data_IF_411300379532
#
_entry.id   IF_411300379532
#
_cell.length_a   1.000
_cell.length_b   1.000
_cell.length_c   1.000
_cell.angle_alpha   90.00
_cell.angle_beta   90.00
_cell.angle_gamma   90.00
#
_symmetry.space_group_name_H-M   'P 1'
#
loop_
_entity.id
_entity.type
_entity.pdbx_description
1 polymer ?
#
# COMPACT_ATOMS: atom_id res chain seq x y z
N UNK A 1 12.65 -13.59 13.97
CA UNK A 1 14.35 -12.64 13.83
C UNK A 1 14.47 -11.96 12.67
N UNK A 2 14.34 -12.12 11.54
CA UNK A 2 14.78 -11.25 10.75
C UNK A 2 13.67 -9.78 10.69
N UNK A 3 12.43 -10.29 10.61
CA UNK A 3 11.17 -9.23 10.53
C UNK A 3 10.79 -8.69 12.08
N UNK A 4 10.99 -9.75 13.10
CA UNK A 4 11.22 -8.60 14.38
C UNK A 4 12.07 -7.98 14.44
N UNK A 5 13.10 -8.16 14.35
CA UNK A 5 14.40 -6.99 14.08
C UNK A 5 14.15 -5.72 13.71
N UNK A 6 13.26 -6.08 11.95
CA UNK A 6 12.89 -5.09 11.62
C UNK A 6 12.07 -3.72 11.69
N UNK A 7 11.23 -4.83 12.54
CA UNK A 7 9.67 -4.26 13.08
C UNK A 7 10.30 -3.29 14.25
N UNK A 8 11.44 -4.44 15.10
CA UNK A 8 12.03 -3.04 15.99
C UNK A 8 12.43 -1.77 15.54
N UNK A 9 13.08 -2.12 14.31
CA UNK A 9 13.73 -0.62 13.72
C UNK A 9 12.55 0.23 13.28
N UNK A 10 11.67 -0.27 12.90
CA UNK A 10 10.29 0.42 12.18
C UNK A 10 10.05 1.44 13.68
N UNK A 11 9.82 0.89 15.12
CA UNK A 11 9.26 1.22 15.72
C UNK A 11 10.50 2.49 16.72
N UNK A 12 11.87 2.20 16.66
CA UNK A 12 12.59 3.29 16.81
C UNK A 12 12.79 4.54 16.37
N UNK A 13 12.62 4.32 14.35
CA UNK A 13 12.64 5.08 13.41
C UNK A 13 11.26 5.83 13.84
N UNK A 14 9.91 5.43 14.12
CA UNK A 14 8.91 6.19 14.48
C UNK A 14 8.81 6.92 15.18
N UNK A 15 9.02 6.73 16.57
CA UNK A 15 9.17 7.58 17.72
C UNK A 15 10.46 8.50 17.16
N UNK A 16 11.44 8.01 16.75
CA UNK A 16 12.48 9.51 16.54
C UNK A 16 11.99 10.47 15.46
N UNK A 17 11.15 9.76 14.46
CA UNK A 17 10.10 10.94 13.61
C UNK A 17 9.16 11.55 14.44
N UNK A 18 8.35 11.38 15.14
CA UNK A 18 7.26 11.98 15.79
C UNK A 18 8.16 12.85 16.80
N UNK A 19 9.09 13.06 17.39
CA UNK A 19 9.77 13.50 17.84
C UNK A 19 10.55 14.76 17.76
N UNK A 20 10.99 14.38 16.18
CA UNK A 20 11.67 15.28 15.29
C UNK A 20 10.68 16.29 14.70
N UNK A 21 9.36 16.29 14.20
CA UNK A 21 7.85 16.94 13.85
C UNK A 21 7.00 16.70 15.00
N UNK A 22 7.17 17.69 15.72
CA UNK A 22 5.71 17.88 16.73
C UNK A 22 5.03 18.37 16.31
N UNK A 23 5.15 19.16 14.91
CA UNK A 23 4.25 19.68 14.26
C UNK A 23 3.51 19.13 12.88
N UNK A 24 3.82 17.98 12.58
CA UNK A 24 3.65 17.19 11.63
C UNK A 24 3.22 17.84 10.18
N UNK A 25 4.69 18.60 10.03
CA UNK A 25 4.93 19.23 8.74
C UNK A 25 5.70 18.22 7.44
N UNK A 26 6.20 16.77 7.78
CA UNK A 26 6.45 16.07 6.94
C UNK A 26 5.40 15.80 6.26
N UNK A 27 5.84 16.13 4.81
CA UNK A 27 5.14 15.07 3.67
C UNK A 27 3.74 15.59 4.03
N UNK A 28 2.63 14.27 3.87
CA UNK A 28 0.83 14.54 4.47
C UNK A 28 0.79 14.21 6.12
N UNK A 29 1.95 14.40 6.87
CA UNK A 29 1.86 13.99 8.20
C UNK A 29 0.51 14.92 8.89
N UNK A 30 0.20 15.67 8.54
CA UNK A 30 -0.98 16.22 8.96
C UNK A 30 -2.07 15.95 8.90
N UNK A 31 -2.28 14.67 7.43
CA UNK A 31 -3.96 14.00 8.30
C UNK A 31 -3.73 12.88 8.91
N UNK A 32 -2.81 12.34 9.34
CA UNK A 32 -2.49 11.19 10.27
C UNK A 32 -2.41 11.66 11.67
N UNK A 33 -1.41 12.51 11.62
CA UNK A 33 -1.03 13.53 12.86
C UNK A 33 0.29 12.08 13.80
N UNK A 34 1.00 11.47 13.03
CA UNK A 34 1.51 9.82 13.72
C UNK A 34 0.77 9.20 14.60
N UNK A 35 -0.45 9.27 14.21
CA UNK A 35 -1.42 8.41 14.74
C UNK A 35 -1.44 7.14 14.48
N UNK A 36 -1.07 6.24 15.33
CA UNK A 36 -0.87 4.40 15.54
C UNK A 36 -2.31 3.94 15.53
N UNK A 37 -2.51 3.01 15.48
CA UNK A 37 -3.78 2.46 15.38
C UNK A 37 -3.55 1.37 16.54
N UNK A 38 -4.18 0.76 17.02
CA UNK A 38 -4.44 -0.31 18.50
C UNK A 38 -3.67 -1.95 16.67
N UNK A 39 -3.08 -2.31 17.40
CA UNK A 39 -2.67 -4.22 16.90
C UNK A 39 -3.78 -4.55 16.76
N UNK A 40 -4.45 -5.12 15.66
CA UNK A 40 -5.31 -6.38 15.46
C UNK A 40 -4.75 -7.40 16.79
N UNK A 41 -5.75 -8.32 17.40
CA UNK A 41 -5.33 -9.77 17.38
C UNK A 41 -5.05 -10.65 16.52
N UNK A 42 -4.29 -12.03 17.03
CA UNK A 42 -4.18 -12.68 16.39
C UNK A 42 -5.48 -13.58 15.57
N UNK A 43 -6.44 -14.14 16.35
CA UNK A 43 -7.38 -14.05 16.67
C UNK A 43 -8.36 -13.72 15.57
N UNK A 44 -8.38 -12.20 15.71
CA UNK A 44 -9.45 -11.45 14.94
C UNK A 44 -8.87 -11.66 13.49
N UNK A 45 -7.46 -11.52 13.07
CA UNK A 45 -6.73 -11.75 11.85
C UNK A 45 -7.44 -13.15 11.09
N UNK A 46 -7.11 -14.42 11.85
CA UNK A 46 -7.54 -15.34 11.59
C UNK A 46 -8.83 -15.51 11.21
N UNK A 47 -9.81 -14.90 12.05
CA UNK A 47 -11.04 -14.82 11.56
C UNK A 47 -11.27 -14.18 9.83
N UNK A 48 -10.73 -13.45 9.66
CA UNK A 48 -10.43 -12.19 8.69
C UNK A 48 -10.18 -12.70 7.34
N UNK A 49 -8.70 -13.58 7.69
CA UNK A 49 -8.42 -14.44 6.27
C UNK A 49 -9.17 -15.24 5.97
N UNK A 50 -9.73 -15.88 7.47
CA UNK A 50 -10.45 -17.15 6.78
C UNK A 50 -12.45 -16.64 6.11
N UNK A 51 -12.56 -15.41 6.43
CA UNK A 51 -13.76 -14.53 5.86
C UNK A 51 -13.20 -14.69 4.33
N UNK A 52 -13.14 -14.07 3.98
CA UNK A 52 -12.14 -13.41 2.94
C UNK A 52 -11.28 -15.23 2.08
N UNK A 53 -10.57 -16.17 2.93
CA UNK A 53 -10.11 -17.34 1.86
C UNK A 53 -8.96 -17.08 1.32
N UNK A 54 -7.93 -16.10 2.42
CA UNK A 54 -7.06 -15.77 1.89
C UNK A 54 -6.00 -15.79 3.41
N UNK A 55 -4.71 -15.57 3.00
CA UNK A 55 -3.44 -16.00 3.83
C UNK A 55 -2.36 -14.39 3.59
N UNK A 56 -2.57 -13.60 4.25
CA UNK A 56 -2.03 -12.32 4.02
C UNK A 56 -0.44 -12.51 4.81
N UNK A 57 0.40 -11.55 3.98
CA UNK A 57 1.74 -11.86 3.60
C UNK A 57 2.55 -11.60 4.82
N UNK A 58 3.24 -12.35 5.21
CA UNK A 58 3.74 -12.38 6.32
C UNK A 58 4.57 -11.15 7.29
N UNK A 59 5.51 -10.24 6.37
CA UNK A 59 5.72 -9.25 7.02
C UNK A 59 4.46 -8.01 7.63
N UNK A 60 3.44 -8.16 6.50
CA UNK A 60 1.83 -7.65 6.73
C UNK A 60 1.25 -7.76 8.11
N UNK A 61 1.17 -9.25 7.88
CA UNK A 61 0.57 -9.70 9.48
C UNK A 61 1.10 -9.16 10.49
N UNK A 62 2.55 -10.12 10.30
CA UNK A 62 3.26 -9.30 11.87
C UNK A 62 3.26 -7.64 11.90
N UNK A 63 3.59 -7.42 10.99
CA UNK A 63 3.30 -5.83 11.36
C UNK A 63 2.30 -5.25 11.88
N UNK A 64 0.82 -5.42 11.48
CA UNK A 64 -0.40 -5.08 11.92
C UNK A 64 -1.16 -5.85 13.58
N UNK A 65 -0.49 -6.91 13.89
CA UNK A 65 -0.55 -7.78 15.44
C UNK A 65 0.16 -7.06 16.34
N UNK A 66 1.76 -6.94 15.63
CA UNK A 66 2.61 -5.94 16.66
C UNK A 66 2.90 -4.79 16.64
N UNK A 67 2.78 -4.03 15.52
CA UNK A 67 3.19 -2.81 15.67
C UNK A 67 1.51 -1.70 15.67
N UNK A 68 0.91 -1.72 14.58
CA UNK A 68 -0.11 -1.33 14.22
C UNK A 68 -1.30 -1.67 12.89
N UNK A 69 -2.23 -1.51 13.31
CA UNK A 69 -3.21 -2.14 12.69
C UNK A 69 -4.24 -0.32 11.67
N UNK A 70 -3.02 -0.12 10.70
CA UNK A 70 -3.36 0.91 10.27
C UNK A 70 -3.04 2.45 10.87
N UNK A 71 -3.55 3.51 10.62
CA UNK A 71 -3.11 4.77 10.76
C UNK A 71 -1.95 5.58 10.38
N UNK A 72 -1.03 6.41 11.02
CA UNK A 72 0.07 6.80 10.27
C UNK A 72 1.00 5.59 9.60
N UNK A 73 1.40 6.26 8.10
CA UNK A 73 2.34 5.78 7.49
C UNK A 73 2.25 6.44 6.05
N UNK A 74 2.92 5.67 5.16
CA UNK A 74 3.35 6.48 3.82
C UNK A 74 2.39 7.33 3.27
N UNK A 75 2.32 8.57 2.31
CA UNK A 75 1.41 9.39 1.98
C UNK A 75 0.08 9.77 3.06
N UNK A 76 -1.25 9.28 2.65
CA UNK A 76 -2.10 9.54 3.76
C UNK A 76 -2.72 8.89 4.69
N UNK A 77 -1.59 7.92 4.89
CA UNK A 77 -1.84 6.60 5.84
C UNK A 77 -2.48 6.06 5.93
N UNK A 78 -2.34 5.07 6.20
CA UNK A 78 -3.37 3.44 6.17
C UNK A 78 -4.53 3.35 6.50
N UNK A 79 -5.45 2.80 5.66
CA UNK A 79 -6.65 2.12 6.33
C UNK A 79 -6.43 0.84 7.68
N UNK A 80 -7.44 0.37 8.08
CA UNK A 80 -7.23 -1.00 9.26
C UNK A 80 -7.33 -1.95 8.38
N UNK A 81 -6.90 -3.13 8.84
CA UNK A 81 -6.66 -4.50 7.84
C UNK A 81 -8.34 -5.10 7.37
N UNK A 82 -9.70 -4.28 8.60
CA UNK A 82 -10.88 -4.52 8.05
C UNK A 82 -11.20 -3.46 7.15
N UNK A 83 -10.97 -2.73 7.02
CA UNK A 83 -11.54 -1.64 5.71
C UNK A 83 -10.75 -2.01 4.37
N UNK A 84 -9.54 -2.40 4.55
CA UNK A 84 -8.43 -2.57 2.94
C UNK A 84 -9.12 -3.61 2.46
N UNK A 85 -10.01 -4.44 3.26
CA UNK A 85 -10.77 -5.51 2.60
C UNK A 85 -11.90 -4.79 1.94
N UNK A 86 -11.95 -3.96 0.88
CA UNK A 86 -13.48 -3.25 0.73
C UNK A 86 -13.90 -4.14 -0.52
N UNK A 87 -15.06 -4.49 -0.27
CA UNK A 87 -16.24 -4.83 -0.68
C UNK A 87 -15.96 -5.46 -1.86
N UNK A 88 -15.57 -4.18 -3.02
CA UNK A 88 -15.43 -4.58 -4.49
C UNK A 88 -14.28 -5.64 -4.79
N UNK A 89 -13.03 -5.30 -3.97
CA UNK A 89 -11.95 -6.36 -4.03
C UNK A 89 -12.72 -8.11 -4.05
N UNK A 90 -12.23 -8.95 -4.95
CA UNK A 90 -11.77 -10.15 -4.79
C UNK A 90 -10.68 -11.10 -4.59
N UNK A 91 -10.01 -10.88 -3.24
CA UNK A 91 -8.53 -10.65 -2.92
C UNK A 91 -7.88 -12.60 -3.27
N UNK A 92 -9.10 -13.46 -2.82
CA UNK A 92 -8.36 -15.12 -2.84
C UNK A 92 -8.26 -15.06 -4.82
N UNK A 93 -8.97 -14.96 -5.35
CA UNK A 93 -8.48 -15.02 -6.91
C UNK A 93 -6.98 -14.39 -6.69
N UNK A 94 -6.04 -14.97 -7.74
CA UNK A 94 -4.79 -14.48 -7.96
C UNK A 94 -5.03 -12.98 -8.88
N UNK A 95 -4.55 -12.49 -8.14
CA UNK A 95 -3.62 -11.14 -8.86
C UNK A 95 -2.73 -11.30 -10.17
N UNK A 96 -4.12 -10.84 -11.49
CA UNK A 96 -3.24 -11.46 -12.65
C UNK A 96 -2.01 -10.57 -13.67
N UNK A 97 -1.11 -9.98 -12.48
CA UNK A 97 0.31 -9.07 -13.42
C UNK A 97 1.22 -9.41 -12.62
N UNK A 98 2.35 -9.84 -12.61
CA UNK A 98 3.52 -9.95 -12.52
C UNK A 98 4.79 -8.55 -12.64
N UNK A 99 4.14 -7.87 -13.58
CA UNK A 99 5.07 -6.73 -14.01
C UNK A 99 3.71 -5.60 -14.49
N UNK A 100 4.61 -4.42 -14.30
CA UNK A 100 3.59 -3.32 -14.09
C UNK A 100 3.05 -3.23 -15.38
N UNK A 101 1.13 -2.92 -15.23
CA UNK A 101 0.39 -2.55 -16.50
C UNK A 101 0.25 -0.92 -16.33
N UNK A 102 0.93 -0.21 -16.95
CA UNK A 102 1.21 1.43 -17.54
C UNK A 102 0.45 1.44 -18.66
N UNK A 103 -0.81 2.07 -18.58
CA UNK A 103 -1.20 2.56 -19.81
C UNK A 103 -1.01 4.03 -20.19
N UNK A 104 0.46 4.55 -20.94
CA UNK A 104 0.29 5.88 -21.43
C UNK A 104 -0.85 6.63 -22.43
N UNK A 105 -1.41 7.94 -21.56
CA UNK A 105 -2.28 8.29 -22.27
C UNK A 105 -1.49 9.37 -23.18
N UNK A 106 -1.79 9.27 -24.49
CA UNK A 106 -1.59 10.06 -25.52
C UNK A 106 -2.60 10.99 -26.06
N UNK A 107 -2.52 12.04 -26.26
CA UNK A 107 -3.53 12.92 -27.10
C UNK A 107 -3.54 12.17 -29.17
N UNK A 108 -2.79 11.72 -28.96
CA UNK A 108 -2.68 10.83 -30.31
C UNK A 108 -3.46 9.35 -30.45
N UNK A 109 -4.21 8.83 -29.35
CA UNK A 109 -4.76 7.43 -29.30
C UNK A 109 -5.59 7.39 -30.45
N UNK A 110 -5.68 6.03 -30.86
CA UNK A 110 -6.66 5.23 -31.99
C UNK A 110 -7.60 5.04 -31.20
N UNK A 111 -9.16 5.18 -32.02
CA UNK A 111 -10.10 4.42 -31.41
C UNK A 111 -10.21 2.85 -30.84
N UNK A 112 -9.06 2.33 -31.63
CA UNK A 112 -8.66 1.47 -30.70
C UNK A 112 -7.93 1.18 -29.38
N UNK A 113 -7.12 2.23 -29.46
CA UNK A 113 -6.52 1.79 -28.00
C UNK A 113 -7.82 2.82 -27.01
N UNK A 114 -8.29 3.71 -27.22
CA UNK A 114 -9.13 4.16 -26.46
C UNK A 114 -10.39 3.01 -26.00
N UNK A 115 -10.51 2.13 -27.00
CA UNK A 115 -11.55 0.53 -26.49
C UNK A 115 -10.43 -0.40 -25.61
N UNK A 116 -9.52 -0.59 -25.78
CA UNK A 116 -8.56 -1.39 -25.18
C UNK A 116 -8.27 -0.90 -23.40
N UNK A 117 -8.37 0.69 -23.25
CA UNK A 117 -8.19 1.18 -22.35
C UNK A 117 -9.36 1.14 -21.38
N UNK A 118 -10.91 1.28 -21.97
CA UNK A 118 -12.10 0.84 -21.58
C UNK A 118 -12.21 -0.64 -20.46
N UNK A 119 -11.78 -1.65 -21.51
CA UNK A 119 -11.49 -3.02 -21.03
C UNK A 119 -10.76 -3.17 -20.03
N UNK A 120 -9.65 -2.32 -20.34
CA UNK A 120 -9.00 -2.97 -19.21
C UNK A 120 -9.29 -2.08 -17.75
N UNK A 121 -9.74 -1.30 -18.05
CA UNK A 121 -10.72 -0.67 -16.36
C UNK A 121 -11.52 -0.97 -15.77
N UNK A 122 -12.33 -1.91 -16.96
CA UNK A 122 -13.60 -2.55 -16.93
C UNK A 122 -13.06 -4.19 -16.34
N UNK A 123 -12.06 -4.54 -16.40
CA UNK A 123 -11.74 -5.80 -16.13
C UNK A 123 -12.31 -6.18 -14.52
N UNK A 124 -12.74 -7.16 -14.62
CA UNK A 124 -12.95 -6.88 -12.64
C UNK A 124 -11.67 -7.63 -12.39
N UNK A 125 -10.90 -8.72 -13.27
CA UNK A 125 -9.71 -9.06 -12.41
C UNK A 125 -8.72 -8.25 -11.97
N UNK A 126 -9.17 -6.79 -12.31
CA UNK A 126 -8.07 -5.81 -12.15
C UNK A 126 -8.53 -5.55 -10.54
N UNK A 127 -9.90 -6.23 -9.76
CA UNK A 127 -9.53 -6.12 -8.37
C UNK A 127 -9.45 -7.76 -7.81
N UNK A 128 -8.47 -8.61 -8.14
CA UNK A 128 -7.70 -9.39 -7.91
C UNK A 128 -6.99 -9.46 -7.10
N UNK A 129 -7.07 -10.29 -6.01
CA UNK A 129 -5.91 -11.01 -5.15
C UNK A 129 -4.98 -9.61 -4.49
N UNK A 130 -6.20 -8.72 -4.51
CA UNK A 130 -4.99 -7.43 -3.36
C UNK A 130 -6.09 -7.09 -2.35
N UNK A 131 -5.51 -6.33 -1.57
CA UNK A 131 -6.39 -5.62 -0.47
C UNK A 131 -5.69 -3.80 -0.60
N UNK A 132 -6.41 -2.93 -0.22
CA UNK A 132 -6.34 -1.65 -0.29
C UNK A 132 -5.47 -1.03 0.68
N UNK A 133 -4.24 -0.75 0.81
CA UNK A 133 -3.64 0.12 2.12
C UNK A 133 -4.16 1.44 2.60
N UNK A 134 -4.45 2.00 1.06
CA UNK A 134 -4.56 3.58 1.73
C UNK A 134 -4.71 4.89 0.22
N UNK A 135 -5.26 5.27 0.49
CA UNK A 135 -5.40 6.32 -0.81
C UNK A 135 -4.13 7.27 -0.87
N UNK A 136 -3.41 7.14 -2.13
CA UNK A 136 -2.42 7.92 -2.55
C UNK A 136 -2.99 9.88 -3.11
N UNK A 137 -4.44 10.40 -2.88
CA UNK A 137 -4.95 11.05 -3.73
C UNK A 137 -5.38 11.34 -5.16
N UNK A 138 -5.99 11.99 -6.13
CA UNK A 138 -6.15 11.88 -6.88
C UNK A 138 -7.24 10.75 -7.87
N UNK A 139 -7.60 9.79 -6.67
CA UNK A 139 -8.64 8.62 -6.83
C UNK A 139 -7.64 7.98 -6.93
N UNK A 140 -6.29 7.29 -6.91
CA UNK A 140 -5.44 6.63 -6.30
C UNK A 140 -5.37 5.82 -5.40
N UNK A 141 -5.55 4.61 -5.50
CA UNK A 141 -4.76 3.55 -3.70
C UNK A 141 -3.38 3.09 -4.02
N UNK A 142 -3.17 2.61 -2.65
CA UNK A 142 -2.09 1.63 -2.74
C UNK A 142 -2.99 0.56 -2.47
N UNK A 143 -1.59 -0.23 -2.96
CA UNK A 143 -2.33 -1.87 -2.86
C UNK A 143 -1.66 -2.82 -2.50
N UNK A 144 -1.52 -3.41 -1.61
CA UNK A 144 -1.00 -4.78 -1.32
C UNK A 144 -1.67 -6.11 -1.98
N UNK A 145 -0.48 -6.63 -2.40
CA UNK A 145 -0.95 -8.15 -3.18
C UNK A 145 -0.92 -9.52 -2.37
N UNK A 146 -2.00 -9.82 -2.14
CA UNK A 146 -2.28 -11.03 -1.07
C UNK A 146 -2.44 -12.43 -2.01
N UNK A 147 -2.92 -12.21 -3.26
CA UNK A 147 -2.55 -13.91 -4.09
C UNK A 147 -2.26 -13.32 -5.16
N UNK A 148 -1.39 -14.24 -5.89
CA UNK A 148 -1.29 -14.23 -7.39
C UNK A 148 0.74 -13.83 -7.00
N UNK A 149 1.28 -14.11 -8.10
CA UNK A 149 2.83 -14.17 -8.41
C UNK A 149 3.43 -12.83 -7.65
N UNK A 150 2.79 -11.78 -7.67
CA UNK A 150 3.12 -10.61 -7.23
C UNK A 150 3.00 -10.50 -5.45
N UNK A 151 2.49 -11.24 -5.27
CA UNK A 151 1.96 -11.77 -3.57
C UNK A 151 3.14 -11.13 -2.70
N UNK A 152 2.85 -9.97 -1.55
CA UNK A 152 4.04 -9.61 -1.09
C UNK A 152 3.97 -8.51 -0.92
N UNK A 153 4.07 -7.87 -2.57
CA UNK A 153 4.40 -6.52 -3.12
C UNK A 153 3.20 -5.67 -2.83
N UNK A 154 3.82 -4.38 -2.60
CA UNK A 154 3.23 -3.06 -2.57
C UNK A 154 2.90 -2.82 -4.10
N UNK A 155 1.83 -1.78 -4.55
CA UNK A 155 1.44 -1.52 -5.74
C UNK A 155 0.57 -0.62 -5.93
N UNK A 156 0.50 0.26 -6.76
CA UNK A 156 0.11 1.18 -7.30
C UNK A 156 -1.47 1.07 -8.18
N UNK A 157 -2.79 1.53 -7.65
CA UNK A 157 -3.82 1.67 -8.62
C UNK A 157 -4.08 2.79 -8.78
N UNK A 158 -3.13 3.41 -10.18
CA UNK A 158 -3.47 4.82 -10.68
C UNK A 158 -4.07 4.53 -12.04
N UNK A 159 -5.46 3.80 -12.02
CA UNK A 159 -6.60 3.73 -13.34
C UNK A 159 -7.59 4.99 -13.08
N UNK A 160 -7.05 5.99 -12.12
CA UNK A 160 -8.54 7.13 -12.14
C UNK A 160 -7.52 8.12 -13.02
N UNK A 161 -6.19 8.15 -13.03
CA UNK A 161 -5.27 9.19 -14.06
C UNK A 161 -5.15 8.87 -15.76
N UNK A 162 -4.17 9.85 -16.20
CA UNK A 162 -4.05 10.07 -17.79
C UNK A 162 -2.63 9.24 -17.62
N UNK A 163 -2.03 9.17 -16.65
CA UNK A 163 -0.49 7.83 -16.66
C UNK A 163 -0.77 6.72 -16.26
N UNK A 164 -1.93 6.54 -16.04
CA UNK A 164 -2.33 5.08 -14.97
C UNK A 164 -2.00 3.88 -15.62
N UNK A 165 -2.71 3.28 -14.71
CA UNK A 165 -2.30 1.80 -14.50
C UNK A 165 -2.69 0.82 -13.13
N UNK A 166 -1.65 -0.06 -13.03
CA UNK A 166 -1.65 -1.16 -12.17
C UNK A 166 0.18 -1.07 -12.25
N UNK A 167 0.65 -0.60 -11.11
CA UNK A 167 2.22 -1.15 -11.32
C UNK A 167 2.61 -1.50 -9.86
N UNK A 168 3.77 -1.77 -9.99
CA UNK A 168 4.82 -1.80 -8.62
C UNK A 168 4.85 -0.49 -7.96
N UNK A 169 4.64 0.10 -6.58
CA UNK A 169 5.05 1.04 -5.75
C UNK A 169 6.23 1.59 -5.96
N UNK A 170 6.91 2.79 -6.94
CA UNK A 170 7.98 3.39 -6.78
C UNK A 170 8.22 4.87 -6.30
N UNK A 171 7.25 5.07 -5.18
CA UNK A 171 6.94 6.30 -5.19
C UNK A 171 8.49 6.69 -4.36
N UNK A 172 9.46 6.07 -4.04
CA UNK A 172 10.33 6.18 -3.05
C UNK A 172 11.53 6.02 -3.86
N UNK A 173 11.75 6.12 -5.07
CA UNK A 173 12.89 5.81 -6.06
C UNK A 173 13.24 4.58 -6.08
N UNK A 174 12.87 3.57 -5.61
CA UNK A 174 13.13 1.74 -5.58
C UNK A 174 13.12 1.36 -6.88
N UNK A 175 13.98 0.87 -7.11
CA UNK A 175 14.41 -0.19 -8.83
C UNK A 175 13.65 -0.94 -9.06
N UNK A 176 13.39 -1.92 -7.32
CA UNK A 176 12.40 -3.20 -7.49
C UNK A 176 11.37 -3.32 -6.57
N UNK A 177 10.27 -3.95 -6.83
CA UNK A 177 9.01 -3.91 -5.70
C UNK A 177 9.33 -4.45 -4.66
N UNK A 178 8.91 -3.44 -3.20
CA UNK A 178 9.13 -3.60 -1.98
C UNK A 178 8.14 -4.20 -1.68
N UNK A 179 8.35 -5.33 -0.29
CA UNK A 179 7.29 -5.88 0.46
C UNK A 179 6.61 -4.87 1.14
N UNK A 180 5.90 -5.10 2.03
CA UNK A 180 5.09 -3.81 2.89
C UNK A 180 6.43 -3.79 4.17
N UNK A 181 7.27 -3.96 4.83
CA UNK A 181 7.69 -3.44 5.75
C UNK A 181 8.79 -2.69 5.10
N UNK A 182 9.33 -3.51 4.20
CA UNK A 182 10.38 -2.66 3.11
C UNK A 182 9.95 -0.71 3.15
N UNK A 183 8.46 -1.44 2.39
CA UNK A 183 8.07 0.17 1.71
C UNK A 183 7.74 0.94 2.88
N UNK A 184 7.47 0.80 3.96
CA UNK A 184 6.91 1.69 5.38
C UNK A 184 8.32 1.88 6.29
N UNK A 185 9.11 0.93 6.07
CA UNK A 185 10.62 1.40 6.81
C UNK A 185 11.42 2.52 5.69
N UNK A 186 11.02 2.66 4.31
CA UNK A 186 11.97 3.40 3.59
C UNK A 186 11.01 4.57 3.41
N UNK A 187 9.83 4.91 4.25
CA UNK A 187 8.88 5.77 4.20
C UNK A 187 9.63 6.58 5.29
N UNK A 188 9.63 6.09 6.50
CA UNK A 188 10.16 6.60 7.37
C UNK A 188 11.62 7.01 7.40
N UNK A 189 12.51 6.29 6.91
CA UNK A 189 14.24 6.89 6.08
C UNK A 189 13.80 8.24 5.28
N UNK A 190 12.87 8.45 4.27
CA UNK A 190 12.73 9.36 3.70
C UNK A 190 12.46 10.35 4.62
N UNK A 191 11.20 10.20 5.88
CA UNK A 191 10.99 11.10 6.55
C UNK A 191 11.59 11.96 7.66
N UNK A 192 12.43 11.36 7.73
CA UNK A 192 13.48 11.38 9.22
C UNK A 192 14.83 12.56 8.12
N UNK A 193 15.06 11.76 6.75
CA UNK A 193 15.80 12.18 6.37
C UNK A 193 15.46 14.19 5.84
N UNK A 194 14.19 14.10 5.21
CA UNK A 194 13.68 15.15 5.29
C UNK A 194 13.58 16.35 6.28
N UNK A 195 14.74 16.75 6.79
CA UNK A 195 14.73 17.81 7.47
C UNK A 195 14.61 19.16 7.54
N UNK A 196 14.18 19.34 6.28
CA UNK A 196 13.79 20.91 6.15
C UNK A 196 13.16 20.82 4.51
N UNK A 197 11.89 21.41 5.03
CA UNK A 197 11.12 22.29 3.95
C UNK A 197 9.99 23.44 4.32
N UNK A 198 10.00 24.66 4.48
CA UNK A 198 9.50 25.74 5.57
C UNK A 198 7.93 25.66 5.48
#
# INVERSE_FOLDING_TARGET
MAIESQLDRIAEKFERLRDSDPRCRVGSSGEHQYELNVPISEQELAELERSHGVELPTDYRAFITTFSNGGAGPIYGQFTVQDAFAEYLTPSKPFPYETGCRIEYSHSHSGDDLKRLREFYKDPANQYGKIVLGEMGDGMMTDLIVTGMARGQVWIDDRTTEWGGLYPCDTFGNKEPLCFVDWYETWLDRAIARKDVP
#
